data_IF_408175903045
#
_entry.id   IF_408175903045
#
_cell.length_a   1.000
_cell.length_b   1.000
_cell.length_c   1.000
_cell.angle_alpha   90.00
_cell.angle_beta   90.00
_cell.angle_gamma   90.00
#
_symmetry.space_group_name_H-M   'P 1'
#
loop_
_entity.id
_entity.type
_entity.pdbx_description
1 polymer ?
#
# COMPACT_ATOMS: atom_id res chain seq x y z
N UNK A 1 8.06 -30.00 -5.00
CA UNK A 1 9.35 -29.05 -3.90
C UNK A 1 8.32 -27.53 -4.32
N UNK A 2 8.46 -27.26 -3.11
CA UNK A 2 7.93 -25.32 -3.24
C UNK A 2 8.83 -24.47 -4.49
N UNK A 3 8.22 -24.26 -5.02
CA UNK A 3 8.94 -23.29 -5.77
C UNK A 3 9.00 -21.78 -5.68
N UNK A 4 9.99 -21.37 -4.70
CA UNK A 4 10.41 -20.01 -4.19
C UNK A 4 9.80 -19.18 -5.00
N UNK A 5 9.12 -18.25 -4.67
CA UNK A 5 8.33 -16.90 -5.31
C UNK A 5 8.85 -16.18 -5.64
N UNK A 6 9.63 -15.43 -6.19
CA UNK A 6 10.41 -14.47 -6.63
C UNK A 6 10.01 -13.20 -5.52
N UNK A 7 10.36 -12.44 -4.70
CA UNK A 7 10.71 -11.27 -4.23
C UNK A 7 10.37 -9.98 -5.68
N UNK A 8 9.28 -9.11 -5.12
CA UNK A 8 9.06 -7.70 -5.75
C UNK A 8 9.57 -7.15 -4.97
N UNK A 9 10.37 -5.67 -5.55
CA UNK A 9 10.84 -4.79 -4.75
C UNK A 9 9.52 -3.61 -5.79
N UNK A 10 9.11 -2.81 -5.20
CA UNK A 10 8.39 -2.39 -5.91
C UNK A 10 8.08 -0.35 -5.24
N UNK A 11 8.62 0.57 -6.01
CA UNK A 11 8.63 1.64 -5.45
C UNK A 11 7.24 2.66 -6.61
N UNK A 12 6.45 3.64 -5.97
CA UNK A 12 5.43 4.42 -6.43
C UNK A 12 5.89 5.72 -6.57
N UNK A 13 6.26 6.19 -8.03
CA UNK A 13 6.92 7.63 -7.72
C UNK A 13 5.67 8.37 -8.34
N UNK A 14 4.94 9.56 -8.22
CA UNK A 14 4.08 10.37 -8.63
C UNK A 14 4.25 11.57 -8.21
N UNK A 15 3.64 12.75 -8.60
CA UNK A 15 3.35 13.96 -8.60
C UNK A 15 2.53 13.86 -7.22
N UNK A 16 2.78 15.15 -6.22
CA UNK A 16 1.68 15.68 -5.19
C UNK A 16 1.00 15.78 -5.81
N UNK A 17 0.23 14.97 -4.39
CA UNK A 17 -1.59 14.95 -4.29
C UNK A 17 -1.90 13.72 -5.30
N UNK A 18 -1.12 12.87 -6.30
CA UNK A 18 -1.84 11.89 -7.20
C UNK A 18 -2.09 10.93 -6.76
N UNK A 19 -2.46 10.30 -5.43
CA UNK A 19 -2.98 9.51 -5.14
C UNK A 19 -1.99 7.99 -4.79
N UNK A 20 -0.78 8.45 -4.04
CA UNK A 20 0.31 7.56 -4.02
C UNK A 20 0.08 6.74 -2.66
N UNK A 21 -0.82 7.69 -1.80
CA UNK A 21 -0.82 6.72 -0.36
C UNK A 21 -2.27 5.72 -0.54
N UNK A 22 -2.80 6.24 -1.21
CA UNK A 22 -4.35 5.61 -1.70
C UNK A 22 -4.19 4.50 -3.00
N UNK A 23 -2.99 4.76 -3.42
CA UNK A 23 -2.85 3.21 -4.34
C UNK A 23 -2.09 2.25 -3.46
N UNK A 24 -0.99 2.73 -2.38
CA UNK A 24 -0.69 1.60 -1.46
C UNK A 24 -1.57 0.87 -0.56
N UNK A 25 -2.69 1.30 -0.37
CA UNK A 25 -3.94 1.17 0.55
C UNK A 25 -3.99 -0.20 -0.15
N UNK A 26 -4.87 0.24 -1.52
CA UNK A 26 -5.90 -0.90 -2.76
C UNK A 26 -4.81 -2.10 -2.78
N UNK A 27 -3.41 -1.71 -2.45
CA UNK A 27 -2.25 -2.56 -2.79
C UNK A 27 -2.47 -3.90 -1.85
N UNK A 28 -2.07 -3.34 -0.83
CA UNK A 28 -2.32 -4.03 0.38
C UNK A 28 -3.66 -4.67 1.21
N UNK A 29 -4.46 -4.16 0.92
CA UNK A 29 -5.66 -4.56 0.70
C UNK A 29 -6.14 -5.81 -0.17
N UNK A 30 -5.70 -5.55 -1.13
CA UNK A 30 -5.50 -6.52 -2.47
C UNK A 30 -4.65 -7.80 -2.26
N UNK A 31 -3.43 -7.75 -1.28
CA UNK A 31 -2.67 -8.50 -1.25
C UNK A 31 -2.76 -9.29 0.44
N UNK A 32 -4.37 -8.79 0.86
CA UNK A 32 -4.44 -9.22 2.23
C UNK A 32 -3.97 -9.33 3.32
N UNK A 33 -3.05 -7.91 2.90
CA UNK A 33 -2.55 -7.78 4.45
C UNK A 33 -2.99 -6.72 5.14
N UNK A 34 -4.23 -6.31 4.69
CA UNK A 34 -4.88 -5.57 5.78
C UNK A 34 -6.54 -5.48 5.47
N UNK A 35 -7.78 -5.61 6.41
CA UNK A 35 -8.89 -6.20 6.09
C UNK A 35 -9.94 -4.90 5.55
N UNK A 36 -9.27 -3.47 5.84
CA UNK A 36 -9.83 -2.60 5.53
C UNK A 36 -9.29 -1.62 5.18
N UNK A 37 -9.72 -0.64 4.15
CA UNK A 37 -8.96 0.40 3.25
C UNK A 37 -8.85 1.37 3.98
N UNK A 38 -8.04 1.86 4.09
CA UNK A 38 -7.74 3.41 5.18
C UNK A 38 -8.31 4.64 3.93
N UNK A 39 -8.15 6.15 4.50
CA UNK A 39 -8.35 7.47 4.14
C UNK A 39 -6.97 8.29 3.87
N UNK A 40 -6.79 8.84 3.44
CA UNK A 40 -5.86 9.96 3.42
C UNK A 40 -6.41 11.38 4.28
N UNK A 41 -7.79 11.29 3.77
CA UNK A 41 -8.59 12.47 4.64
C UNK A 41 -8.94 11.98 5.63
N UNK A 42 -8.71 10.91 6.14
CA UNK A 42 -9.48 10.68 7.16
C UNK A 42 -8.09 10.19 8.23
N UNK A 43 -6.64 10.68 7.85
CA UNK A 43 -5.46 10.03 8.42
C UNK A 43 -5.14 8.73 8.94
N UNK A 44 -6.15 7.72 8.46
CA UNK A 44 -6.45 6.49 8.77
C UNK A 44 -5.62 4.83 8.03
N UNK A 45 -4.75 6.01 6.59
CA UNK A 45 -3.92 5.17 5.87
C UNK A 45 -2.65 4.53 7.14
N UNK A 46 -2.39 3.13 6.56
CA UNK A 46 -1.32 2.65 6.86
C UNK A 46 -0.04 3.27 6.63
N UNK A 47 0.06 3.96 5.59
CA UNK A 47 1.51 4.53 5.35
C UNK A 47 1.63 5.63 5.60
N UNK A 48 0.41 6.66 6.59
CA UNK A 48 0.72 7.73 6.76
C UNK A 48 1.37 7.71 8.17
N UNK A 49 1.60 6.75 9.12
CA UNK A 49 2.10 6.10 10.45
C UNK A 49 3.52 6.04 9.89
N UNK A 50 4.54 6.35 10.04
CA UNK A 50 5.84 6.77 10.59
C UNK A 50 6.14 6.46 12.10
N UNK A 51 5.94 5.51 12.68
CA UNK A 51 6.81 5.09 13.78
C UNK A 51 7.80 4.17 13.53
#
# INVERSE_FOLDING_TARGET
MPTLRPTLNLGILAHVDAGKTSLTERLLLAAGVIDVLGSVDAGSTQTDSLE
#
